data_IF_723917747942
#
_entry.id   IF_723917747942
#
_cell.length_a   1.000
_cell.length_b   1.000
_cell.length_c   1.000
_cell.angle_alpha   90.00
_cell.angle_beta   90.00
_cell.angle_gamma   90.00
#
_symmetry.space_group_name_H-M   'P 1'
#
loop_
_entity.id
_entity.type
_entity.pdbx_description
1 polymer ?
#
# COMPACT_ATOMS: atom_id res chain seq x y z
N UNK A 1 -15.82 -3.21 32.09
CA UNK A 1 -15.47 -2.78 30.90
C UNK A 1 -16.41 -3.11 30.20
N UNK A 2 -16.56 -1.70 29.65
CA UNK A 2 -18.13 -2.05 28.58
C UNK A 2 -17.97 -2.21 27.01
N UNK A 3 -17.11 -3.35 26.76
CA UNK A 3 -16.75 -3.47 25.19
C UNK A 3 -17.96 -3.17 24.75
N UNK A 4 -18.49 -1.63 24.11
CA UNK A 4 -19.73 -1.53 23.07
C UNK A 4 -18.93 -2.01 21.49
N UNK A 5 -18.76 -3.14 21.46
CA UNK A 5 -18.85 -3.65 20.44
C UNK A 5 -20.41 -3.37 19.62
N UNK A 6 -20.55 -2.03 18.58
CA UNK A 6 -21.60 -2.00 17.92
C UNK A 6 -21.74 -2.68 17.12
N UNK A 7 -23.15 -3.26 17.43
CA UNK A 7 -24.19 -4.02 16.53
C UNK A 7 -23.32 -3.59 14.98
N UNK A 8 -23.77 -2.29 14.57
CA UNK A 8 -23.29 -1.48 13.21
C UNK A 8 -22.05 -1.92 12.85
N UNK A 9 -20.79 -1.80 13.66
CA UNK A 9 -19.76 -2.29 13.39
C UNK A 9 -19.19 -3.51 12.65
N UNK A 10 -19.96 -4.26 13.89
CA UNK A 10 -19.51 -5.55 13.19
C UNK A 10 -20.57 -6.46 11.79
N UNK A 11 -21.51 -6.02 11.76
CA UNK A 11 -22.23 -6.35 10.56
C UNK A 11 -21.99 -5.30 9.66
N UNK A 12 -21.45 -4.39 9.28
CA UNK A 12 -20.78 -3.38 8.19
C UNK A 12 -19.35 -4.45 8.22
N UNK A 13 -18.75 -4.72 8.81
CA UNK A 13 -17.15 -6.11 8.81
C UNK A 13 -17.52 -7.02 8.30
N UNK A 14 -18.66 -7.24 8.45
CA UNK A 14 -18.65 -8.70 7.80
C UNK A 14 -19.32 -8.19 6.87
N UNK A 15 -20.52 -7.38 6.28
CA UNK A 15 -20.56 -6.82 4.64
C UNK A 15 -19.59 -6.72 4.07
N UNK A 16 -18.29 -6.02 4.40
CA UNK A 16 -17.10 -6.12 3.95
C UNK A 16 -16.28 -7.30 3.12
N UNK A 17 -16.06 -8.02 4.59
CA UNK A 17 -15.58 -9.47 4.63
C UNK A 17 -16.06 -10.50 3.58
N UNK A 18 -17.50 -10.51 3.27
CA UNK A 18 -18.36 -10.96 2.18
C UNK A 18 -17.91 -10.38 0.60
N UNK A 19 -18.05 -9.03 0.64
CA UNK A 19 -17.67 -8.50 -0.36
C UNK A 19 -16.03 -8.83 -1.17
N UNK A 20 -15.09 -8.60 -0.24
CA UNK A 20 -13.82 -9.22 0.02
C UNK A 20 -13.62 -10.62 -0.77
N UNK A 21 -14.29 -11.16 -0.40
CA UNK A 21 -14.48 -12.80 -0.65
C UNK A 21 -14.94 -12.87 -2.37
N UNK A 22 -15.91 -12.02 -2.65
CA UNK A 22 -16.54 -12.23 -4.04
C UNK A 22 -15.23 -11.32 -4.69
N UNK A 23 -14.83 -10.29 -4.60
CA UNK A 23 -13.45 -9.40 -5.03
C UNK A 23 -12.78 -10.16 -4.97
N UNK A 24 -12.12 -11.33 -4.43
CA UNK A 24 -11.41 -12.07 -4.49
C UNK A 24 -11.12 -12.85 -5.92
N UNK A 25 -12.69 -13.33 -6.25
CA UNK A 25 -12.43 -14.59 -7.13
C UNK A 25 -12.64 -13.18 -8.74
N UNK A 26 -12.06 -12.23 -8.72
CA UNK A 26 -11.82 -11.13 -10.15
C UNK A 26 -10.29 -10.98 -10.07
N UNK A 27 -9.73 -11.55 -9.25
CA UNK A 27 -7.94 -11.70 -8.81
C UNK A 27 -7.32 -11.95 -10.46
N UNK A 28 -6.47 -11.11 -10.89
CA UNK A 28 -5.66 -11.36 -12.01
C UNK A 28 -3.99 -11.88 -11.52
N UNK A 29 -3.74 -12.91 -12.28
CA UNK A 29 -2.67 -13.88 -11.98
C UNK A 29 -1.61 -12.97 -13.12
N UNK A 30 -0.48 -12.61 -12.56
CA UNK A 30 0.76 -12.61 -13.48
C UNK A 30 1.63 -13.37 -13.32
N UNK A 31 1.57 -14.58 -14.16
CA UNK A 31 2.93 -15.39 -14.23
C UNK A 31 4.17 -14.54 -15.00
N UNK A 32 5.47 -14.29 -14.42
CA UNK A 32 6.75 -14.08 -15.23
C UNK A 32 7.52 -15.33 -14.95
N UNK A 33 8.19 -15.69 -16.30
CA UNK A 33 9.08 -16.64 -16.09
C UNK A 33 8.70 -18.22 -15.50
N UNK A 34 7.64 -18.29 -16.42
CA UNK A 34 7.13 -19.54 -15.73
C UNK A 34 6.65 -19.98 -14.43
N UNK A 35 6.32 -18.98 -13.80
CA UNK A 35 6.20 -19.27 -12.08
C UNK A 35 5.14 -17.81 -11.64
N UNK A 36 4.22 -18.29 -10.88
CA UNK A 36 3.20 -17.42 -10.36
C UNK A 36 4.13 -16.11 -9.34
N UNK A 37 4.32 -14.65 -10.05
CA UNK A 37 4.85 -14.01 -9.36
C UNK A 37 4.25 -12.98 -8.59
N UNK A 38 3.28 -12.75 -9.05
CA UNK A 38 1.85 -11.59 -8.61
C UNK A 38 0.79 -12.10 -8.98
N UNK A 39 -0.12 -11.60 -7.84
CA UNK A 39 -1.48 -11.79 -8.19
C UNK A 39 -2.39 -10.17 -7.92
N UNK A 40 -2.55 -9.49 -8.67
CA UNK A 40 -3.43 -8.20 -8.18
C UNK A 40 -5.02 -8.92 -8.29
N UNK A 41 -5.26 -7.76 -6.86
CA UNK A 41 -5.93 -8.01 -5.94
C UNK A 41 -6.82 -7.12 -5.39
N UNK A 42 -8.25 -6.55 -5.77
CA UNK A 42 -8.78 -5.72 -5.31
C UNK A 42 -9.55 -5.62 -3.67
N UNK A 43 -9.27 -6.82 -2.91
CA UNK A 43 -9.87 -7.24 -1.99
C UNK A 43 -9.43 -6.92 -0.54
N UNK A 44 -7.99 -5.74 -0.96
CA UNK A 44 -7.38 -5.35 0.22
C UNK A 44 -7.98 -3.46 0.74
N UNK A 45 -9.10 -3.47 -0.21
CA UNK A 45 -9.83 -2.29 0.63
C UNK A 45 -10.93 -3.01 1.50
N UNK A 46 -11.40 -3.90 1.40
CA UNK A 46 -12.30 -4.57 2.43
C UNK A 46 -11.74 -4.95 3.55
N UNK A 47 -10.74 -4.91 3.74
CA UNK A 47 -9.44 -5.34 5.18
C UNK A 47 -9.40 -3.85 5.27
N UNK A 48 -8.71 -3.16 5.13
CA UNK A 48 -8.31 -1.37 4.99
C UNK A 48 -9.68 -0.68 5.59
N UNK A 49 -10.71 -0.71 4.87
CA UNK A 49 -11.85 -0.07 5.42
C UNK A 49 -12.47 -0.13 6.74
N UNK A 50 -13.04 -1.05 7.18
CA UNK A 50 -13.19 -1.67 8.43
C UNK A 50 -12.23 -1.32 9.33
N UNK A 51 -10.96 -1.54 9.11
CA UNK A 51 -9.45 -0.87 10.13
C UNK A 51 -9.58 0.93 9.91
N UNK A 52 -9.73 1.65 9.12
CA UNK A 52 -10.06 3.30 8.97
C UNK A 52 -11.41 3.39 9.71
N UNK A 53 -12.56 3.09 9.49
CA UNK A 53 -13.66 3.32 10.08
C UNK A 53 -14.28 3.04 11.14
N UNK A 54 -13.89 2.23 11.91
CA UNK A 54 -13.95 1.51 13.22
C UNK A 54 -12.31 1.51 14.32
N UNK A 55 -11.90 1.09 13.72
CA UNK A 55 -10.50 0.79 14.15
C UNK A 55 -9.32 -0.21 14.09
N UNK A 56 -8.68 -0.06 14.05
CA UNK A 56 -7.30 -1.51 14.26
C UNK A 56 -8.06 -2.40 14.16
N UNK A 57 -8.54 -3.05 15.41
CA UNK A 57 -9.32 -4.27 15.70
C UNK A 57 -9.88 -4.56 14.70
N UNK A 58 -10.50 -4.00 14.00
CA UNK A 58 -11.77 -4.27 12.78
C UNK A 58 -10.67 -4.65 11.66
N UNK A 59 -10.12 -3.79 11.23
CA UNK A 59 -9.03 -4.01 10.02
C UNK A 59 -8.62 -5.11 10.38
N UNK A 60 -7.78 -6.06 11.39
CA UNK A 60 -7.23 -7.22 11.56
C UNK A 60 -8.06 -8.43 11.71
N UNK A 61 -9.04 -7.91 12.50
CA UNK A 61 -10.21 -9.21 12.21
C UNK A 61 -10.59 -9.62 10.73
N UNK A 62 -11.19 -8.25 9.95
CA UNK A 62 -11.35 -8.63 8.70
C UNK A 62 -10.01 -9.09 7.88
N UNK A 63 -9.19 -8.68 7.76
CA UNK A 63 -8.06 -9.39 7.13
C UNK A 63 -7.61 -10.66 7.44
N UNK A 64 -7.31 -11.60 8.55
CA UNK A 64 -7.48 -13.19 9.06
C UNK A 64 -9.09 -13.51 8.09
N UNK A 65 -9.97 -12.90 8.17
CA UNK A 65 -11.00 -13.33 7.80
C UNK A 65 -10.98 -14.22 6.87
N UNK A 66 -10.60 -12.89 5.99
CA UNK A 66 -10.43 -12.80 4.67
C UNK A 66 -9.51 -13.91 4.01
N UNK A 67 -8.48 -13.96 4.69
CA UNK A 67 -7.42 -14.84 4.79
C UNK A 67 -8.10 -16.51 4.25
N UNK A 68 -8.60 -16.62 5.84
CA UNK A 68 -9.17 -18.24 6.04
C UNK A 68 -9.93 -18.32 5.06
N UNK A 69 -11.16 -17.35 5.05
CA UNK A 69 -12.69 -17.73 4.01
C UNK A 69 -11.76 -17.63 2.44
N UNK A 70 -11.31 -17.20 2.29
CA UNK A 70 -10.31 -16.75 0.87
C UNK A 70 -9.44 -18.37 0.51
N UNK A 71 -9.04 -19.36 1.46
CA UNK A 71 -8.33 -20.48 1.46
C UNK A 71 -9.44 -21.42 1.19
N UNK A 72 -10.65 -21.44 2.29
CA UNK A 72 -11.87 -22.13 2.13
C UNK A 72 -12.21 -22.36 0.79
N UNK A 73 -12.60 -20.87 0.14
CA UNK A 73 -13.63 -21.23 -0.61
C UNK A 73 -12.82 -21.65 -2.21
N UNK A 74 -11.42 -21.14 -1.88
CA UNK A 74 -10.18 -21.20 -3.69
C UNK A 74 -9.12 -21.14 -3.08
N UNK A 75 -8.61 -22.97 -2.55
CA UNK A 75 -7.40 -23.26 -1.96
C UNK A 75 -6.54 -22.59 -3.54
N UNK A 76 -5.23 -22.05 -2.93
CA UNK A 76 -4.48 -21.35 -4.26
C UNK A 76 -3.15 -22.18 -3.78
N UNK A 77 -3.32 -23.64 -3.66
CA UNK A 77 -1.83 -24.35 -2.62
C UNK A 77 -2.11 -24.50 -1.23
N UNK A 78 -0.69 -24.61 -0.45
CA UNK A 78 -0.85 -25.28 0.45
C UNK A 78 -1.25 -23.66 1.74
N UNK A 79 -2.03 -23.65 2.57
CA UNK A 79 -2.12 -22.67 3.59
C UNK A 79 -0.95 -22.68 4.60
N UNK A 80 -0.22 -21.35 4.35
CA UNK A 80 0.44 -21.06 5.11
C UNK A 80 -0.31 -20.02 6.33
N UNK A 81 -0.02 -20.43 7.75
CA UNK A 81 -1.00 -19.89 8.70
C UNK A 81 0.11 -18.42 8.78
N UNK A 82 1.44 -18.00 8.58
CA UNK A 82 1.90 -17.05 8.66
C UNK A 82 1.23 -15.65 7.35
N UNK A 83 0.86 -16.64 6.39
CA UNK A 83 -0.44 -15.61 5.69
C UNK A 83 -1.21 -15.03 6.16
N UNK A 84 -1.91 -15.67 7.21
CA UNK A 84 -3.38 -14.69 7.54
C UNK A 84 -2.37 -13.86 9.19
N UNK A 85 -1.50 -14.45 9.65
CA UNK A 85 -0.96 -13.30 10.65
C UNK A 85 -0.71 -12.12 10.32
N UNK A 86 0.04 -12.21 8.90
CA UNK A 86 0.46 -10.75 8.06
C UNK A 86 -1.10 -10.34 7.51
N UNK A 87 -1.74 -10.52 6.79
CA UNK A 87 -2.68 -10.33 6.68
C UNK A 87 -3.71 -9.48 7.72
N UNK A 88 -3.68 -10.12 8.83
CA UNK A 88 -4.13 -9.40 10.17
C UNK A 88 -3.16 -8.17 10.37
N UNK A 89 -2.15 -7.91 10.26
CA UNK A 89 -1.31 -7.00 10.34
C UNK A 89 -1.87 -6.63 9.06
N UNK A 90 -1.63 -6.35 7.87
CA UNK A 90 -2.10 -5.26 6.69
C UNK A 90 -3.37 -5.10 7.24
N UNK A 91 -4.17 -5.43 7.73
CA UNK A 91 -5.86 -4.98 8.38
C UNK A 91 -5.51 -3.48 9.71
N UNK A 92 -4.37 -3.85 10.35
CA UNK A 92 -3.78 -3.17 11.37
C UNK A 92 -3.12 -1.73 11.69
N UNK A 93 -1.86 -2.23 10.87
CA UNK A 93 -1.35 -1.26 10.59
C UNK A 93 -1.88 0.16 9.68
N UNK A 94 -2.19 0.31 8.56
CA UNK A 94 -3.14 1.46 7.56
C UNK A 94 -3.92 2.15 8.96
N UNK A 95 -4.73 1.14 9.85
CA UNK A 95 -5.66 1.75 10.15
C UNK A 95 -4.87 2.57 11.92
N UNK A 96 -3.63 2.13 12.41
CA UNK A 96 -2.85 2.39 13.23
C UNK A 96 -2.12 3.96 12.50
N UNK A 97 -1.84 3.68 11.35
CA UNK A 97 -0.74 4.76 11.04
C UNK A 97 -1.98 6.02 10.18
N UNK A 98 -3.08 5.78 10.15
CA UNK A 98 -4.40 6.57 9.69
C UNK A 98 -4.51 7.29 11.09
N UNK A 99 -4.71 6.76 12.05
CA UNK A 99 -5.26 7.34 13.51
C UNK A 99 -4.32 8.10 13.94
N UNK A 100 -3.25 8.58 13.60
CA UNK A 100 -1.86 9.36 14.13
C UNK A 100 -2.09 10.53 13.11
N UNK A 101 -2.38 10.25 11.84
CA UNK A 101 -1.92 11.35 10.50
C UNK A 101 -3.93 11.80 10.27
N UNK A 102 -4.85 11.41 10.81
CA UNK A 102 -5.89 11.95 10.09
C UNK A 102 -5.98 13.15 10.22
N UNK A 103 -5.69 14.03 11.81
CA UNK A 103 -6.16 15.04 12.28
C UNK A 103 -4.68 15.79 12.06
N UNK A 104 -3.78 15.84 11.31
CA UNK A 104 -2.60 16.51 10.56
C UNK A 104 -3.01 17.62 9.75
N UNK A 105 -2.91 18.51 9.38
CA UNK A 105 -2.61 19.61 8.74
C UNK A 105 -2.21 18.91 6.88
N UNK A 106 -3.68 19.29 6.08
CA UNK A 106 -3.52 18.73 4.97
C UNK A 106 -2.07 18.81 3.82
N UNK A 107 -1.81 20.11 4.18
CA UNK A 107 -0.75 21.16 3.31
C UNK A 107 0.58 20.97 3.74
N UNK A 108 0.47 20.13 5.17
CA UNK A 108 2.29 19.73 5.84
C UNK A 108 2.34 18.52 5.49
N UNK A 109 1.06 17.68 5.61
CA UNK A 109 1.31 16.42 5.15
C UNK A 109 1.85 16.36 3.66
N UNK A 110 1.44 17.10 3.16
CA UNK A 110 1.21 16.76 1.05
C UNK A 110 2.50 17.44 0.66
N UNK A 111 3.45 18.75 1.65
CA UNK A 111 4.57 19.28 1.21
C UNK A 111 5.34 18.27 1.78
N UNK A 112 5.15 17.21 3.10
CA UNK A 112 6.31 16.59 3.15
C UNK A 112 6.12 15.26 2.34
N UNK A 113 5.32 14.86 1.91
CA UNK A 113 5.31 13.68 0.59
C UNK A 113 6.07 14.27 -0.43
N UNK A 114 5.93 15.37 -1.43
CA UNK A 114 6.81 15.99 -2.12
C UNK A 114 7.99 16.45 -1.92
N UNK A 115 8.75 16.95 -0.47
CA UNK A 115 9.91 17.19 -0.47
C UNK A 115 10.43 15.86 -0.09
N UNK A 116 10.13 14.77 0.89
CA UNK A 116 10.56 13.70 0.35
C UNK A 116 10.52 12.59 -0.67
N UNK A 117 9.83 12.90 -1.30
CA UNK A 117 10.22 11.96 -2.81
C UNK A 117 10.82 12.84 -3.71
N UNK A 118 10.25 14.08 -3.73
CA UNK A 118 11.42 14.75 -4.38
C UNK A 118 12.91 14.96 -4.34
N UNK A 119 13.06 15.04 -2.68
CA UNK A 119 14.50 14.57 -2.22
C UNK A 119 15.19 13.38 -2.73
N UNK A 120 14.14 12.25 -2.41
CA UNK A 120 14.77 11.15 -3.41
C UNK A 120 15.49 11.36 -5.05
N UNK A 121 14.33 11.80 -5.58
CA UNK A 121 14.66 11.78 -6.73
C UNK A 121 15.94 12.64 -7.31
N UNK A 122 16.12 13.82 -7.00
CA UNK A 122 17.35 14.12 -6.72
C UNK A 122 18.54 13.78 -6.31
N UNK A 123 18.94 12.98 -5.25
CA UNK A 123 19.77 12.24 -4.90
C UNK A 123 20.06 11.54 -5.79
N UNK A 124 19.20 10.67 -6.43
CA UNK A 124 18.88 9.15 -6.65
C UNK A 124 19.37 9.54 -8.15
N UNK A 125 19.13 10.79 -8.64
CA UNK A 125 19.51 11.43 -10.27
C UNK A 125 21.20 11.97 -9.93
N UNK A 126 21.38 12.37 -8.74
CA UNK A 126 22.70 13.09 -8.54
C UNK A 126 23.47 12.00 -8.30
N UNK A 127 23.58 10.66 -7.74
CA UNK A 127 24.14 9.24 -7.80
C UNK A 127 23.67 8.74 -9.05
N UNK A 128 23.36 9.08 -10.34
CA UNK A 128 23.21 8.55 -11.16
C UNK A 128 24.26 8.72 -12.17
N UNK A 129 24.53 10.25 -11.75
CA UNK A 129 25.09 11.57 -12.61
C UNK A 129 26.74 11.14 -12.52
N UNK A 130 26.96 10.85 -11.13
CA UNK A 130 28.43 10.89 -10.48
C UNK A 130 28.94 9.50 -10.55
N UNK A 131 28.04 8.24 -10.81
CA UNK A 131 28.36 6.45 -11.40
C UNK A 131 28.74 6.76 -13.08
N UNK A 132 27.91 7.43 -13.75
CA UNK A 132 28.13 7.79 -15.34
C UNK A 132 29.38 8.46 -15.32
N UNK A 133 29.66 9.52 -15.13
CA UNK A 133 30.60 11.10 -15.79
C UNK A 133 31.71 10.91 -14.42
N UNK A 134 31.28 10.83 -13.30
CA UNK A 134 32.81 11.18 -12.43
C UNK A 134 32.86 10.09 -11.45
N UNK A 135 33.12 8.60 -12.51
CA UNK A 135 33.71 7.68 -11.83
C UNK A 135 34.77 7.82 -10.62
N UNK A 136 35.80 8.50 -11.06
CA UNK A 136 37.08 8.68 -10.60
C UNK A 136 37.20 9.85 -9.35
N UNK A 137 35.77 10.36 -9.06
CA UNK A 137 35.49 10.96 -7.68
C UNK A 137 35.36 9.77 -6.32
N UNK A 138 36.03 10.50 -4.99
CA UNK A 138 35.97 10.20 -3.71
C UNK A 138 34.33 9.07 -3.84
N UNK A 139 33.50 9.99 -3.77
CA UNK A 139 32.45 9.71 -3.65
C UNK A 139 31.47 8.33 -4.95
N UNK A 140 31.97 8.24 -6.43
CA UNK A 140 31.96 7.59 -7.36
C UNK A 140 32.57 6.07 -6.51
N UNK A 141 33.70 6.12 -6.32
CA UNK A 141 34.61 5.06 -5.77
C UNK A 141 33.90 4.57 -4.88
N UNK A 142 33.33 4.79 -3.98
CA UNK A 142 32.65 4.73 -2.60
C UNK A 142 31.27 4.20 -2.78
N UNK A 143 30.76 5.13 -3.91
CA UNK A 143 29.52 4.39 -4.76
C UNK A 143 29.62 2.87 -5.59
N UNK A 144 30.62 2.52 -5.91
CA UNK A 144 31.13 1.62 -6.93
C UNK A 144 31.89 0.58 -5.66
N UNK A 145 32.24 0.81 -4.67
CA UNK A 145 32.74 -0.07 -3.71
C UNK A 145 31.57 -1.25 -3.22
N UNK A 146 30.40 -0.55 -3.31
CA UNK A 146 28.70 -1.11 -2.94
C UNK A 146 28.74 -2.48 -4.13
N UNK A 147 29.42 -2.41 -4.92
CA UNK A 147 29.19 -3.28 -6.26
C UNK A 147 27.83 -3.03 -6.85
N UNK A 148 27.51 -4.13 -7.24
CA UNK A 148 25.92 -4.63 -7.32
C UNK A 148 24.69 -3.27 -6.48
N UNK A 149 25.29 -3.28 -5.53
CA UNK A 149 24.18 -2.80 -4.61
C UNK A 149 23.95 -0.94 -4.70
N UNK A 150 25.34 -0.74 -5.66
CA UNK A 150 25.65 0.77 -5.71
C UNK A 150 24.50 1.36 -6.96
N UNK A 151 23.46 0.40 -8.06
CA UNK A 151 22.67 0.62 -9.07
C UNK A 151 21.61 1.07 -8.09
N UNK A 152 21.13 0.27 -6.69
CA UNK A 152 19.88 0.64 -5.95
C UNK A 152 19.72 1.77 -5.46
N UNK A 153 20.98 2.46 -5.22
CA UNK A 153 21.32 3.70 -4.45
C UNK A 153 21.37 4.90 -5.58
N UNK A 154 21.35 4.56 -6.64
CA UNK A 154 21.38 5.61 -8.19
C UNK A 154 20.03 5.23 -8.70
N UNK A 155 19.81 4.28 -9.34
CA UNK A 155 18.68 4.04 -10.31
C UNK A 155 17.41 3.81 -9.61
N UNK A 156 17.88 2.79 -8.64
CA UNK A 156 16.59 2.39 -7.60
C UNK A 156 16.07 3.93 -6.79
N UNK A 157 16.73 4.79 -6.23
CA UNK A 157 16.07 6.13 -5.66
C UNK A 157 15.44 6.99 -6.80
N UNK A 158 16.11 7.14 -7.92
CA UNK A 158 15.58 7.86 -8.87
C UNK A 158 14.32 7.34 -9.70
N UNK A 159 13.80 6.00 -9.34
CA UNK A 159 12.77 5.60 -10.04
C UNK A 159 11.77 5.66 -8.92
N UNK A 160 12.13 5.36 -7.56
CA UNK A 160 11.35 5.89 -6.74
C UNK A 160 10.98 6.84 -6.53
N UNK A 161 11.49 7.61 -6.39
CA UNK A 161 11.40 9.47 -6.53
C UNK A 161 10.57 10.13 -7.56
N UNK A 162 10.74 9.36 -8.50
CA UNK A 162 9.95 9.55 -10.19
C UNK A 162 8.53 8.70 -9.96
N UNK A 163 8.67 7.67 -9.45
CA UNK A 163 7.15 7.51 -9.21
C UNK A 163 6.12 8.11 -7.90
N UNK A 164 6.86 8.40 -6.60
CA UNK A 164 6.37 8.97 -6.29
C UNK A 164 5.88 10.49 -6.78
N UNK A 165 6.62 11.56 -7.34
CA UNK A 165 6.19 12.48 -8.20
C UNK A 165 5.12 12.23 -9.38
N UNK A 166 5.41 11.46 -10.07
CA UNK A 166 4.15 10.75 -11.05
C UNK A 166 2.88 10.77 -10.63
N UNK A 167 2.64 10.01 -9.35
CA UNK A 167 1.71 9.82 -8.23
C UNK A 167 0.58 11.01 -7.51
N UNK A 168 2.19 12.04 -7.59
CA UNK A 168 1.61 13.47 -7.07
C UNK A 168 0.90 14.24 -8.27
N UNK A 169 1.59 14.23 -9.63
CA UNK A 169 0.97 14.43 -10.93
C UNK A 169 -0.55 14.25 -11.38
N UNK A 170 -0.65 12.52 -10.88
CA UNK A 170 -1.89 12.15 -11.10
C UNK A 170 -2.69 12.72 -10.33
N UNK A 171 -2.43 13.18 -8.97
CA UNK A 171 -4.11 13.37 -8.31
C UNK A 171 -4.17 15.33 -8.61
N UNK A 172 -3.29 15.95 -9.00
CA UNK A 172 -3.29 17.22 -9.46
C UNK A 172 -4.31 17.04 -10.76
N UNK A 173 -4.37 15.83 -11.70
CA UNK A 173 -5.38 15.49 -13.00
C UNK A 173 -6.11 15.37 -12.29
N UNK A 174 -6.24 14.66 -11.63
CA UNK A 174 -7.97 13.95 -10.87
C UNK A 174 -8.42 15.39 -10.05
N UNK A 175 -8.02 16.05 -8.99
CA UNK A 175 -8.83 17.24 -8.92
C UNK A 175 -9.03 18.25 -10.05
N UNK A 176 -8.69 18.42 -11.40
CA UNK A 176 -9.90 18.92 -12.24
C UNK A 176 -11.15 18.23 -12.15
N UNK A 177 -10.83 17.12 -12.32
CA UNK A 177 -12.21 16.47 -12.86
C UNK A 177 -13.44 15.93 -11.92
N UNK A 178 -13.21 16.03 -10.38
CA UNK A 178 -14.27 15.95 -9.30
C UNK A 178 -14.44 17.39 -8.45
N UNK A 179 -15.88 17.85 -8.73
CA UNK A 179 -16.34 19.07 -8.59
C UNK A 179 -17.17 19.00 -6.82
N UNK A 180 -17.47 17.79 -6.39
CA UNK A 180 -18.62 17.66 -5.52
C UNK A 180 -17.50 16.93 -4.35
N UNK A 181 -17.30 16.21 -4.13
CA UNK A 181 -16.19 15.45 -2.75
C UNK A 181 -14.79 15.60 -3.05
N UNK A 182 -14.71 17.09 -3.65
CA UNK A 182 -12.98 17.74 -3.79
C UNK A 182 -12.20 17.78 -2.55
N UNK A 183 -12.58 18.46 -1.63
CA UNK A 183 -12.15 18.91 -0.41
C UNK A 183 -11.98 17.71 0.54
N UNK A 184 -13.31 16.43 0.52
CA UNK A 184 -12.95 15.44 1.03
C UNK A 184 -11.73 14.87 0.59
N UNK A 185 -11.78 14.28 -0.80
CA UNK A 185 -10.69 13.50 -0.68
C UNK A 185 -9.51 14.28 -0.83
N UNK A 186 -9.36 15.59 -1.14
CA UNK A 186 -8.02 16.27 -1.11
C UNK A 186 -7.37 16.58 0.46
N UNK A 187 -8.36 16.31 1.09
CA UNK A 187 -7.81 16.55 2.76
C UNK A 187 -7.23 15.02 3.25
N UNK A 188 -7.82 13.98 2.79
CA UNK A 188 -7.56 12.61 2.92
C UNK A 188 -6.41 11.82 2.48
N UNK A 189 -6.56 11.85 0.83
CA UNK A 189 -5.62 11.39 -0.10
C UNK A 189 -4.16 11.05 0.24
N UNK A 190 -3.52 11.97 0.33
CA UNK A 190 -2.14 11.57 1.33
C UNK A 190 -1.87 11.21 2.42
N UNK A 191 -2.74 11.22 3.14
CA UNK A 191 -2.83 10.81 4.36
C UNK A 191 -2.92 8.93 4.56
N UNK A 192 -3.99 8.54 3.51
CA UNK A 192 -3.92 7.38 3.05
C UNK A 192 -3.14 6.96 2.38
N UNK A 193 -2.34 7.68 1.67
CA UNK A 193 -1.51 6.83 0.59
C UNK A 193 0.04 6.66 1.38
N UNK A 194 0.37 7.47 2.45
CA UNK A 194 1.34 7.51 3.63
C UNK A 194 0.92 6.06 4.59
N UNK A 195 -0.38 5.66 4.68
CA UNK A 195 -0.70 4.92 5.66
C UNK A 195 -1.01 3.36 5.01
N UNK A 196 -1.44 3.60 3.84
CA UNK A 196 -1.57 2.20 3.21
C UNK A 196 -0.40 1.84 2.59
N UNK A 197 0.74 2.59 2.14
CA UNK A 197 1.77 3.12 1.35
C UNK A 197 2.94 2.11 2.26
N UNK A 198 3.10 2.74 3.65
CA UNK A 198 4.12 2.06 4.38
C UNK A 198 4.00 1.08 5.08
N UNK A 199 2.29 0.72 5.05
CA UNK A 199 1.92 -0.66 5.41
C UNK A 199 1.83 -1.60 4.34
N UNK A 200 1.62 -1.71 2.93
CA UNK A 200 1.66 -2.22 2.10
C UNK A 200 3.57 -2.76 1.79
N UNK A 201 4.16 -1.64 1.61
CA UNK A 201 5.77 -2.13 1.61
C UNK A 201 5.95 -3.00 2.80
N UNK A 202 5.85 -2.70 3.83
CA UNK A 202 6.59 -3.76 5.23
C UNK A 202 5.51 -5.16 5.21
N UNK A 203 4.43 -5.21 4.74
CA UNK A 203 3.65 -6.45 4.36
C UNK A 203 4.11 -6.91 3.34
N UNK A 204 4.02 -6.51 2.05
CA UNK A 204 4.87 -6.79 0.65
C UNK A 204 6.40 -7.91 1.16
N UNK A 205 7.33 -6.96 1.62
CA UNK A 205 8.77 -7.37 2.45
C UNK A 205 8.59 -8.48 3.24
N UNK A 206 7.83 -8.62 3.92
CA UNK A 206 7.80 -9.82 5.01
C UNK A 206 6.86 -11.09 4.20
N UNK A 207 5.94 -10.47 3.70
CA UNK A 207 5.45 -12.15 2.66
C UNK A 207 6.52 -12.36 1.64
N UNK A 208 7.50 -11.74 0.83
CA UNK A 208 8.56 -12.32 -0.25
C UNK A 208 9.32 -13.24 0.49
N UNK A 209 9.47 -12.82 2.33
CA UNK A 209 10.55 -13.52 2.90
C UNK A 209 9.82 -14.66 3.46
N UNK A 210 8.69 -14.82 3.82
CA UNK A 210 8.11 -15.75 3.98
C UNK A 210 7.21 -16.86 2.74
N UNK A 211 7.09 -16.44 1.82
CA UNK A 211 7.33 -17.26 0.16
C UNK A 211 8.03 -18.01 -0.26
N UNK A 212 9.63 -17.36 0.25
CA UNK A 212 10.80 -17.58 0.23
C UNK A 212 10.93 -19.16 1.13
N UNK A 213 10.68 -18.85 2.17
CA UNK A 213 11.01 -20.28 3.33
C UNK A 213 10.15 -21.16 2.99
N UNK A 214 9.01 -21.15 2.54
CA UNK A 214 8.05 -21.95 2.02
C UNK A 214 8.30 -22.20 0.74
N UNK A 215 8.98 -22.27 -0.08
CA UNK A 215 9.27 -22.31 -1.66
C UNK A 215 10.31 -22.52 -2.04
N UNK A 216 10.90 -23.75 -1.82
CA UNK A 216 12.40 -24.06 -2.11
C UNK A 216 12.53 -23.51 -3.28
N UNK A 217 12.00 -24.07 -4.62
CA UNK A 217 12.08 -23.59 -5.90
C UNK A 217 12.33 -22.26 -6.77
N UNK A 218 11.75 -21.33 -5.75
CA UNK A 218 11.75 -19.68 -5.45
C UNK A 218 12.90 -19.61 -5.24
N UNK A 219 13.57 -19.42 -4.22
CA UNK A 219 14.71 -19.85 -3.83
C UNK A 219 16.28 -18.83 -4.54
N UNK A 220 16.22 -20.16 -5.29
CA UNK A 220 16.84 -20.10 -6.81
C UNK A 220 16.98 -18.49 -7.56
N UNK A 221 15.93 -18.15 -7.69
CA UNK A 221 15.67 -17.14 -8.27
C UNK A 221 16.01 -15.32 -7.79
N UNK A 222 16.14 -15.84 -6.21
CA UNK A 222 16.42 -15.01 -5.70
C UNK A 222 15.33 -13.97 -4.77
N UNK A 223 16.04 -13.59 -3.71
CA UNK A 223 14.64 -12.65 -2.95
C UNK A 223 14.23 -11.15 -4.16
N UNK A 224 15.25 -9.79 -4.95
CA UNK A 224 15.26 -9.23 -5.39
C UNK A 224 13.45 -9.43 -7.09
N UNK A 225 13.95 -11.03 -7.23
CA UNK A 225 13.47 -10.98 -8.65
C UNK A 225 11.98 -11.09 -8.11
N UNK A 226 11.61 -11.96 -6.89
CA UNK A 226 10.05 -11.61 -6.68
C UNK A 226 9.53 -10.63 -5.77
N UNK A 227 10.57 -9.62 -5.60
CA UNK A 227 10.43 -8.83 -4.28
C UNK A 227 9.70 -7.26 -5.57
N UNK A 228 10.70 -7.01 -6.42
CA UNK A 228 10.60 -5.50 -7.31
C UNK A 228 9.20 -6.19 -7.61
N UNK A 229 8.49 -6.79 -8.50
CA UNK A 229 7.10 -6.50 -9.21
C UNK A 229 5.89 -6.43 -8.26
N UNK A 230 6.60 -7.18 -6.90
CA UNK A 230 5.56 -6.79 -6.02
C UNK A 230 5.98 -5.63 -4.91
N UNK A 231 6.59 -5.47 -5.05
CA UNK A 231 6.79 -3.55 -4.62
C UNK A 231 5.81 -2.68 -5.43
N UNK A 232 6.21 -3.37 -6.60
CA UNK A 232 5.35 -2.21 -8.19
C UNK A 232 4.04 -1.99 -7.75
N UNK A 233 3.67 -3.12 -7.87
CA UNK A 233 1.96 -3.48 -7.37
C UNK A 233 1.50 -2.96 -6.29
N UNK A 234 2.43 -2.87 -5.04
CA UNK A 234 2.13 -2.49 -3.70
C UNK A 234 1.77 -1.21 -4.30
N UNK A 235 2.58 -0.75 -4.34
CA UNK A 235 3.02 1.04 -4.50
C UNK A 235 1.46 1.18 -5.33
N UNK A 236 1.24 0.43 -6.38
CA UNK A 236 0.26 0.65 -7.93
C UNK A 236 -1.20 0.51 -7.04
N UNK A 237 -1.15 -0.23 -6.01
CA UNK A 237 -2.39 -0.66 -5.25
C UNK A 237 -2.49 0.30 -4.52
N UNK A 238 -1.61 0.77 -3.70
CA UNK A 238 -2.10 1.74 -2.60
C UNK A 238 -2.74 3.27 -3.27
N UNK A 239 -2.02 3.36 -4.53
CA UNK A 239 -3.17 4.66 -5.07
C UNK A 239 -4.20 4.46 -5.70
N UNK A 240 -4.36 3.00 -5.56
CA UNK A 240 -5.70 3.11 -6.78
C UNK A 240 -6.86 2.78 -5.03
N UNK A 241 -6.40 1.90 -3.89
CA UNK A 241 -6.84 1.76 -2.66
C UNK A 241 -7.09 3.20 -2.03
N UNK A 242 -5.97 3.82 -2.02
CA UNK A 242 -6.10 5.28 -1.20
C UNK A 242 -7.23 6.20 -2.27
N UNK A 243 -7.70 6.21 -3.03
CA UNK A 243 -8.45 6.90 -3.76
C UNK A 243 -10.23 6.35 -3.46
N UNK A 244 -10.30 5.09 -3.69
CA UNK A 244 -11.86 3.64 -2.87
C UNK A 244 -12.16 4.13 -1.75
N UNK A 245 -10.71 4.27 -1.03
CA UNK A 245 -10.54 4.64 0.30
C UNK A 245 -11.37 6.19 0.80
N UNK A 246 -10.84 6.98 0.32
CA UNK A 246 -11.44 8.38 0.37
C UNK A 246 -13.16 8.29 0.31
N UNK A 247 -13.05 7.90 -1.04
CA UNK A 247 -14.79 8.05 -1.83
C UNK A 247 -15.41 6.98 -1.02
N UNK A 248 -15.13 5.77 -0.26
CA UNK A 248 -16.47 5.01 0.41
C UNK A 248 -16.77 6.00 2.08
N UNK A 249 -15.37 6.36 2.78
CA UNK A 249 -15.11 7.37 3.68
C UNK A 249 -16.57 8.80 3.54
N UNK A 250 -15.90 9.12 2.28
CA UNK A 250 -16.84 10.42 1.88
C UNK A 250 -18.69 9.91 2.02
N UNK A 251 -18.79 8.90 1.37
CA UNK A 251 -20.13 8.54 0.99
C UNK A 251 -20.64 7.79 2.29
N UNK A 252 -19.87 7.42 3.10
CA UNK A 252 -20.39 7.03 4.68
C UNK A 252 -20.31 8.01 5.57
N UNK A 253 -19.60 9.54 5.31
CA UNK A 253 -19.87 10.53 6.44
C UNK A 253 -21.10 10.79 5.78
N UNK A 254 -21.46 11.52 4.74
CA UNK A 254 -22.55 11.31 3.83
C UNK A 254 -23.99 10.47 4.61
N UNK A 255 -23.93 9.38 4.76
CA UNK A 255 -25.13 8.95 5.24
C UNK A 255 -24.63 8.81 6.96
N UNK A 256 -24.08 9.45 7.35
CA UNK A 256 -24.23 9.76 8.75
C UNK A 256 -24.59 11.00 9.48
N UNK A 257 -24.71 11.76 8.08
CA UNK A 257 -24.84 13.70 8.14
C UNK A 257 -23.47 13.60 8.85
N UNK A 258 -22.29 13.68 8.88
CA UNK A 258 -21.13 14.15 9.69
C UNK A 258 -20.74 15.15 8.36
N UNK A 259 -20.91 15.44 7.28
CA UNK A 259 -20.17 16.51 6.45
C UNK A 259 -21.12 17.46 6.09
N UNK A 260 -21.26 18.40 7.05
CA UNK A 260 -22.25 19.49 7.21
C UNK A 260 -21.22 20.63 6.10
N UNK A 261 -21.90 20.36 5.00
CA UNK A 261 -21.73 21.89 3.76
C UNK A 261 -21.08 23.02 4.76
N UNK A 262 -19.70 23.50 4.23
CA UNK A 262 -19.24 24.90 4.76
C UNK A 262 -19.68 25.24 3.29
N UNK A 263 -20.85 25.94 3.44
CA UNK A 263 -21.53 27.07 2.72
C UNK A 263 -20.53 27.96 2.66
#
# INVERSE_FOLDING_TARGET
>A
MKSRMNTKFLVTTAVFVAVAVVLRSFSIAIAAGGILTMRISFDAICYIMPGILFGPLYGGISGGLIDILGYIIRPMGGYIPLFTITNIAAGILPALIWRYIKNAKEYKVRNCYIAFFGLLLVVGFFNFIIMKFAYHTTLGQLLSSLGKKSQYLSTGLMLIGAIGVIIFIINVFIKKSMVKSYDFVNNNYFKLIIAIGISGILICTINTYILLIFTPALIAKGFMFLWIPRIIEALLMTIVNSYITCMIMYCYSLFQGRVVKKA
#
